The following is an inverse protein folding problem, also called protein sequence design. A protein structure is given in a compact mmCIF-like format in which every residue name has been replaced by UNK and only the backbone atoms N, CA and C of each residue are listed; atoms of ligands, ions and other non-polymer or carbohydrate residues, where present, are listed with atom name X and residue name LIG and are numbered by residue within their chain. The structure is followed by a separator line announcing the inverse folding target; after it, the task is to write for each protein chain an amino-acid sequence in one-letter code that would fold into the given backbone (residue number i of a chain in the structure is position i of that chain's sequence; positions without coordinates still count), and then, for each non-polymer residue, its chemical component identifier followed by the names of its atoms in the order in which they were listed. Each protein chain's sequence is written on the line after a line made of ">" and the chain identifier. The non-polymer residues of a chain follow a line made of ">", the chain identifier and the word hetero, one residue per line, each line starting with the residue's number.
data_IF_171613787891
#
_entry.id   IF_171613787891
#
_cell.length_a   1.000
_cell.length_b   1.000
_cell.length_c   1.000
_cell.angle_alpha   90.00
_cell.angle_beta   90.00
_cell.angle_gamma   90.00
#
_symmetry.space_group_name_H-M   'P 1'
#
loop_
_entity.id
_entity.type
_entity.pdbx_description
1 polymer ?
#
# COMPACT_ATOMS: atom_id res chain seq x y z
N UNK A 1 -12.06 2.79 -18.22
CA UNK A 1 -10.66 1.78 -18.96
C UNK A 1 -9.74 1.06 -17.99
N UNK A 2 -9.19 1.71 -17.34
CA UNK A 2 -8.32 1.15 -16.10
C UNK A 2 -8.46 0.31 -15.37
N UNK A 3 -9.68 -0.14 -14.94
CA UNK A 3 -10.52 -0.94 -14.65
C UNK A 3 -11.06 -2.47 -14.70
N UNK A 4 -10.98 -2.05 -16.14
CA UNK A 4 -11.98 -3.48 -17.34
C UNK A 4 -10.70 -4.64 -17.53
N UNK A 5 -11.48 -5.79 -17.54
CA UNK A 5 -11.06 -6.96 -17.56
C UNK A 5 -9.98 -7.24 -19.21
N UNK A 6 -10.76 -6.52 -20.00
CA UNK A 6 -9.98 -6.29 -21.45
C UNK A 6 -8.74 -5.60 -21.16
N UNK A 7 -8.52 -4.32 -20.91
CA UNK A 7 -7.44 -3.43 -20.50
C UNK A 7 -6.58 -3.89 -19.84
N UNK A 8 -6.73 -4.83 -18.38
CA UNK A 8 -5.98 -5.43 -17.71
C UNK A 8 -5.44 -6.79 -18.25
N UNK A 9 -5.67 -7.29 -19.22
CA UNK A 9 -5.76 -8.61 -19.74
C UNK A 9 -4.67 -7.92 -21.29
N UNK A 10 -4.82 -6.71 -21.93
CA UNK A 10 -4.14 -6.30 -22.74
C UNK A 10 -2.47 -5.82 -22.16
N UNK A 11 -2.61 -5.26 -21.12
CA UNK A 11 -1.27 -4.79 -19.65
C UNK A 11 -0.87 -5.91 -19.82
N UNK A 12 -1.42 -7.35 -19.20
CA UNK A 12 -0.76 -8.79 -19.24
C UNK A 12 -0.31 -8.99 -19.65
N UNK A 13 -0.33 -8.83 -21.17
CA UNK A 13 0.48 -9.66 -22.20
C UNK A 13 2.09 -8.84 -22.46
N UNK A 14 2.14 -7.44 -21.72
CA UNK A 14 3.30 -7.42 -22.12
C UNK A 14 4.56 -7.81 -20.88
N UNK A 15 3.91 -8.39 -20.11
CA UNK A 15 4.79 -9.17 -19.20
C UNK A 15 5.64 -10.14 -19.20
N UNK A 16 7.03 -10.36 -19.30
CA UNK A 16 7.60 -11.35 -19.81
C UNK A 16 7.82 -12.42 -18.67
N UNK A 17 7.69 -13.05 -18.37
CA UNK A 17 7.86 -13.83 -16.97
C UNK A 17 9.40 -14.22 -16.93
N UNK A 18 10.14 -14.21 -18.05
CA UNK A 18 12.01 -13.99 -17.98
C UNK A 18 12.42 -13.09 -18.15
N UNK A 19 11.71 -11.69 -18.07
CA UNK A 19 12.54 -10.16 -18.77
C UNK A 19 11.94 -9.21 -17.89
N UNK A 20 12.47 -8.49 -17.23
CA UNK A 20 11.95 -7.46 -16.66
C UNK A 20 11.47 -6.64 -17.43
N UNK A 21 10.32 -5.90 -17.47
CA UNK A 21 10.34 -4.90 -18.56
C UNK A 21 10.56 -3.35 -17.58
N UNK A 22 11.40 -1.98 -18.80
CA UNK A 22 11.40 -1.39 -18.50
C UNK A 22 10.26 -0.10 -18.91
N UNK A 23 9.40 0.16 -17.65
CA UNK A 23 8.53 1.18 -17.55
C UNK A 23 8.91 1.97 -17.15
N UNK A 24 8.58 3.62 -17.85
CA UNK A 24 8.82 4.83 -17.15
C UNK A 24 7.46 4.81 -16.13
N UNK A 25 7.85 4.92 -14.85
CA UNK A 25 6.45 5.78 -13.92
C UNK A 25 6.47 6.79 -14.49
N UNK A 26 4.98 7.70 -13.90
CA UNK A 26 4.36 8.67 -14.09
C UNK A 26 4.73 9.73 -13.13
N UNK A 27 5.55 9.10 -11.77
CA UNK A 27 6.31 9.51 -10.29
C UNK A 27 7.18 9.11 -10.26
N UNK A 28 8.04 9.82 -9.42
CA UNK A 28 9.39 8.71 -9.30
C UNK A 28 8.78 8.43 -8.07
N UNK A 29 9.99 7.85 -7.30
CA UNK A 29 9.84 7.66 -5.62
C UNK A 29 9.55 8.73 -4.84
N UNK A 30 8.53 8.44 -4.09
CA UNK A 30 8.06 9.59 -2.92
C UNK A 30 8.30 8.90 -1.36
N UNK A 31 9.15 9.38 -0.90
CA UNK A 31 9.00 9.44 0.92
C UNK A 31 7.86 9.93 1.60
N UNK A 32 6.65 8.81 2.42
CA UNK A 32 5.73 9.70 2.91
C UNK A 32 5.68 8.60 4.23
N UNK A 33 5.05 9.28 5.21
CA UNK A 33 4.66 8.84 6.81
C UNK A 33 2.96 9.06 6.37
N UNK A 34 2.55 7.49 7.04
CA UNK A 34 1.22 7.35 6.93
C UNK A 34 0.13 6.78 8.37
N UNK A 35 -0.13 6.85 8.64
CA UNK A 35 -0.89 6.13 10.26
C UNK A 35 -2.17 5.27 9.45
N UNK A 36 -2.43 4.41 9.68
CA UNK A 36 -3.46 3.48 9.58
C UNK A 36 -4.22 2.71 10.63
N UNK A 37 -5.29 2.79 10.78
CA UNK A 37 -6.16 1.68 11.84
C UNK A 37 -7.27 1.20 11.31
N UNK A 38 -7.29 0.10 11.52
CA UNK A 38 -9.39 -0.08 11.43
C UNK A 38 -9.81 -0.69 12.64
N UNK A 39 -11.24 -0.98 12.87
CA UNK A 39 -12.05 -0.96 13.66
C UNK A 39 -13.16 -2.00 13.35
N UNK A 40 -13.67 -3.21 13.83
CA UNK A 40 -15.26 -3.83 13.68
C UNK A 40 -15.51 -3.94 15.12
N UNK A 41 -16.79 -3.73 14.81
CA UNK A 41 -17.59 -3.50 15.94
C UNK A 41 -18.25 -4.82 16.19
N UNK A 42 -19.20 -5.25 17.08
CA UNK A 42 -20.09 -6.37 17.45
C UNK A 42 -21.59 -6.20 16.88
N UNK A 43 -21.73 -5.09 15.69
CA UNK A 43 -22.96 -4.92 15.18
C UNK A 43 -22.64 -4.49 13.64
N UNK A 44 -21.21 -5.22 13.41
CA UNK A 44 -20.63 -5.56 12.35
C UNK A 44 -20.03 -4.61 11.42
N UNK A 45 -20.69 -2.89 11.92
CA UNK A 45 -19.59 -2.05 11.42
C UNK A 45 -18.22 -1.92 11.69
N UNK A 46 -17.71 -1.58 9.88
CA UNK A 46 -16.20 -1.98 10.04
C UNK A 46 -15.84 -0.81 10.01
N UNK A 47 -14.70 0.27 9.93
CA UNK A 47 -13.78 1.29 9.80
C UNK A 47 -12.87 0.54 8.78
N UNK A 48 -11.90 1.35 7.96
CA UNK A 48 -11.11 1.38 7.35
C UNK A 48 -10.01 2.91 7.10
N UNK A 49 -9.50 3.36 8.34
CA UNK A 49 -9.33 4.61 8.67
C UNK A 49 -7.86 4.81 7.99
N UNK A 50 -7.97 6.43 7.74
CA UNK A 50 -6.21 6.00 7.03
C UNK A 50 -6.05 7.67 7.06
N UNK A 51 -4.60 8.03 8.06
CA UNK A 51 -4.37 9.66 7.87
C UNK A 51 -3.17 10.14 7.80
N UNK A 52 -2.70 11.13 6.89
CA UNK A 52 -1.46 11.82 7.08
C UNK A 52 -1.06 12.82 6.37
N UNK A 53 -0.58 13.43 6.78
CA UNK A 53 0.68 15.20 6.47
C UNK A 53 1.28 14.97 5.30
N UNK A 54 0.92 13.90 4.58
CA UNK A 54 2.11 13.61 3.29
C UNK A 54 3.90 12.88 3.83
N UNK A 55 4.61 13.90 4.13
CA UNK A 55 5.98 13.60 4.88
C UNK A 55 5.52 13.55 6.36
N UNK A 56 6.71 13.28 7.11
CA UNK A 56 6.56 12.88 8.85
C UNK A 56 5.95 13.82 8.80
N UNK A 57 6.10 15.27 9.21
CA UNK A 57 6.01 16.35 10.30
C UNK A 57 5.04 17.29 9.07
N UNK A 58 4.79 17.06 8.27
CA UNK A 58 4.11 17.76 6.71
C UNK A 58 5.10 18.87 6.49
N UNK A 59 4.79 20.16 6.30
CA UNK A 59 5.74 20.84 6.35
C UNK A 59 6.35 21.93 7.52
N UNK A 60 6.37 21.19 8.23
CA UNK A 60 7.11 21.92 9.40
C UNK A 60 6.41 22.79 10.11
N UNK A 61 5.41 23.70 9.57
CA UNK A 61 4.77 24.32 10.12
C UNK A 61 3.37 24.18 11.18
N UNK A 62 3.56 24.86 12.63
CA UNK A 62 2.21 24.72 13.62
C UNK A 62 1.07 25.84 13.01
N UNK A 63 -0.03 25.73 13.31
CA UNK A 63 -0.87 26.75 13.48
C UNK A 63 -1.15 27.25 14.61
N UNK A 64 0.08 28.15 14.66
CA UNK A 64 0.16 29.64 15.40
C UNK A 64 0.40 28.51 17.27
N UNK A 65 -0.52 28.97 18.20
CA UNK A 65 0.13 27.99 19.43
C UNK A 65 -0.62 26.83 19.41
N UNK A 66 -1.28 26.75 18.56
CA UNK A 66 -2.73 25.41 18.70
C UNK A 66 -1.91 24.13 18.63
N UNK A 67 -0.54 23.69 18.49
CA UNK A 67 0.18 22.49 18.24
C UNK A 67 -0.35 21.37 17.03
N UNK A 68 -1.60 22.09 16.13
CA UNK A 68 -1.56 21.67 14.95
C UNK A 68 -0.79 21.34 13.93
N UNK A 69 0.07 20.83 13.47
CA UNK A 69 0.78 20.37 12.42
C UNK A 69 -0.29 20.39 10.92
N UNK A 70 1.04 21.30 9.81
CA UNK A 70 0.36 21.31 8.91
C UNK A 70 0.51 20.38 7.82
N UNK A 71 -0.03 19.76 7.33
CA UNK A 71 0.40 18.77 5.88
C UNK A 71 1.15 19.88 4.77
N UNK A 72 1.91 18.96 3.83
CA UNK A 72 2.29 19.55 2.38
C UNK A 72 1.64 18.71 1.44
N UNK A 73 0.83 18.24 1.72
CA UNK A 73 0.14 17.51 0.89
C UNK A 73 0.10 17.99 -0.88
N UNK A 74 0.26 19.45 -1.23
CA UNK A 74 -0.14 20.26 -2.48
C UNK A 74 1.34 20.04 -2.97
N UNK A 75 2.84 19.10 -2.43
CA UNK A 75 3.65 18.59 -3.17
C UNK A 75 3.26 17.56 -4.49
N UNK A 76 2.23 16.86 -4.34
CA UNK A 76 1.99 15.78 -4.95
C UNK A 76 0.90 16.46 -6.22
N UNK A 77 0.92 18.13 -6.23
CA UNK A 77 0.61 18.62 -7.70
C UNK A 77 1.83 18.42 -8.72
N UNK A 78 1.39 18.53 -10.09
CA UNK A 78 2.38 18.53 -11.00
C UNK A 78 2.35 19.94 -11.24
N UNK A 79 3.26 20.82 -11.44
CA UNK A 79 3.49 22.05 -12.43
C UNK A 79 3.35 22.40 -13.74
N UNK A 80 3.64 21.21 -14.02
CA UNK A 80 2.92 20.77 -15.80
C UNK A 80 1.77 21.26 -16.39
N UNK A 81 1.26 22.32 -17.19
CA UNK A 81 -0.01 22.29 -17.81
C UNK A 81 -0.91 21.57 -18.37
N UNK A 82 -0.30 20.65 -19.09
CA UNK A 82 -0.75 19.66 -19.51
C UNK A 82 -0.90 18.14 -19.41
N UNK A 83 -0.38 18.07 -17.69
CA UNK A 83 -0.35 16.76 -16.72
C UNK A 83 -1.66 16.90 -16.10
N UNK A 84 -2.52 16.18 -16.14
CA UNK A 84 -4.01 15.98 -15.55
C UNK A 84 -3.89 16.51 -13.90
N UNK A 85 -2.96 16.32 -13.08
CA UNK A 85 -3.07 16.75 -11.58
C UNK A 85 -2.24 17.88 -11.88
N UNK A 86 -2.09 18.64 -12.84
CA UNK A 86 -1.76 19.83 -12.39
C UNK A 86 -2.36 20.74 -11.47
N UNK A 87 -1.39 21.75 -10.78
CA UNK A 87 -1.90 22.75 -9.81
C UNK A 87 -3.04 23.53 -10.15
N UNK A 88 -4.45 23.91 -9.05
CA UNK A 88 -5.12 24.61 -9.74
C UNK A 88 -6.02 25.21 -8.45
N UNK A 89 -6.76 26.19 -8.26
CA UNK A 89 -7.24 26.75 -7.50
C UNK A 89 -8.34 25.96 -6.91
N UNK A 90 -8.83 25.71 -5.20
CA UNK A 90 -10.09 24.41 -4.67
C UNK A 90 -9.49 23.13 -5.61
N UNK A 91 -8.58 22.58 -6.40
CA UNK A 91 -8.28 21.25 -7.02
C UNK A 91 -7.57 20.81 -5.69
N UNK A 92 -8.04 19.50 -5.62
CA UNK A 92 -6.96 18.10 -5.05
C UNK A 92 -6.17 18.14 -5.20
N UNK A 93 -4.62 17.60 -4.76
CA UNK A 93 -3.76 16.96 -5.37
C UNK A 93 -4.32 15.31 -5.93
N UNK A 94 -3.57 14.99 -6.34
CA UNK A 94 -3.26 13.25 -6.26
C UNK A 94 -3.20 12.69 -5.03
N UNK A 95 -3.11 11.57 -4.25
CA UNK A 95 -3.45 11.18 -2.93
C UNK A 95 -2.87 10.24 -3.38
N UNK A 96 -1.86 10.03 -2.17
CA UNK A 96 -1.06 8.36 -1.60
C UNK A 96 -1.99 7.37 -1.32
N UNK A 97 -2.95 8.16 -0.20
CA UNK A 97 -3.26 7.41 1.08
C UNK A 97 -4.48 6.83 0.80
N UNK A 98 -4.81 5.30 0.50
CA UNK A 98 -5.72 4.34 0.01
C UNK A 98 -5.93 3.52 1.44
N UNK A 99 -7.33 3.43 2.00
CA UNK A 99 -8.09 2.21 2.67
C UNK A 99 -8.43 1.97 1.98
N UNK A 100 -8.97 0.71 2.75
CA UNK A 100 -8.99 -0.89 2.23
C UNK A 100 -10.36 -1.18 2.70
N UNK A 101 -10.87 -2.07 2.10
CA UNK A 101 -12.12 -2.81 2.69
C UNK A 101 -12.39 -4.54 1.27
N UNK A 102 -12.66 -5.76 2.39
CA UNK A 102 -12.71 -6.54 1.15
C UNK A 102 -14.18 -7.07 1.21
N UNK A 103 -14.98 -7.30 0.27
CA UNK A 103 -15.93 -7.74 0.61
C UNK A 103 -16.18 -9.27 -0.19
N UNK A 104 -16.64 -10.28 0.33
CA UNK A 104 -16.78 -11.57 -0.22
C UNK A 104 -18.41 -11.71 -0.37
N UNK A 105 -19.27 -12.62 -1.71
CA UNK A 105 -20.76 -12.54 -1.42
C UNK A 105 -21.58 -11.29 -0.87
N UNK A 106 -21.08 -10.07 -1.29
CA UNK A 106 -22.09 -8.82 -0.48
C UNK A 106 -21.36 -8.40 0.77
N UNK A 107 -21.07 -9.27 1.38
CA UNK A 107 -20.47 -9.66 3.75
C UNK A 107 -18.82 -9.35 3.42
N UNK A 108 -18.67 -8.04 4.29
CA UNK A 108 -17.74 -7.50 4.77
C UNK A 108 -16.32 -9.02 4.86
N UNK A 109 -15.47 -8.87 4.69
CA UNK A 109 -14.47 -9.83 4.38
C UNK A 109 -13.14 -9.86 5.51
N UNK A 110 -12.60 -8.41 4.95
CA UNK A 110 -11.48 -7.66 5.52
C UNK A 110 -11.62 -6.78 5.64
N UNK A 111 -10.79 -5.63 6.56
CA UNK A 111 -10.78 -4.14 6.46
C UNK A 111 -9.17 -4.43 6.73
N UNK A 112 -8.66 -3.49 5.97
CA UNK A 112 -6.82 -4.03 6.46
C UNK A 112 -6.27 -2.54 5.28
N UNK A 113 -5.23 -2.43 5.42
CA UNK A 113 -4.38 -0.96 5.13
C UNK A 113 -2.83 -1.40 5.29
N UNK A 114 -2.07 -0.81 4.16
CA UNK A 114 -0.62 -0.93 4.50
C UNK A 114 -0.63 0.83 3.90
N UNK A 115 0.44 1.16 4.64
CA UNK A 115 0.94 2.57 4.50
C UNK A 115 2.81 2.54 3.86
N UNK A 116 2.51 3.83 3.69
CA UNK A 116 4.20 3.81 2.72
C UNK A 116 4.46 4.45 1.66
N UNK A 117 3.49 5.25 1.69
CA UNK A 117 3.77 6.65 0.73
C UNK A 117 3.34 5.51 -0.83
N UNK A 118 4.60 5.59 -1.97
CA UNK A 118 3.81 4.49 -3.30
C UNK A 118 3.91 2.76 -2.77
N UNK A 119 4.31 2.40 -1.72
CA UNK A 119 4.00 1.07 -0.97
C UNK A 119 3.32 0.99 -1.21
N UNK A 120 1.56 1.73 -1.02
CA UNK A 120 0.40 1.55 -0.40
C UNK A 120 -0.62 0.45 -1.51
N UNK A 121 -0.53 1.10 -2.91
CA UNK A 121 -1.15 0.10 -3.67
C UNK A 121 -0.06 -1.90 -3.53
N UNK A 122 1.46 -1.54 -3.72
CA UNK A 122 2.28 -2.89 -3.95
C UNK A 122 1.30 -3.56 -2.27
N UNK A 123 1.56 -3.06 -1.56
CA UNK A 123 1.64 -3.57 -0.24
C UNK A 123 0.19 -4.28 -0.39
N UNK A 124 -0.72 -3.40 -0.61
CA UNK A 124 -2.04 -4.12 -0.70
C UNK A 124 -2.56 -5.22 -1.15
N UNK A 125 -1.68 -5.08 -2.81
CA UNK A 125 -2.14 -5.95 -3.49
C UNK A 125 -1.30 -7.31 -2.88
N UNK A 126 0.18 -7.41 -2.39
CA UNK A 126 0.64 -8.17 -1.66
C UNK A 126 -0.20 -8.69 -0.41
N UNK A 127 -0.52 -8.28 0.52
CA UNK A 127 -1.49 -8.65 1.68
C UNK A 127 -2.92 -9.30 1.30
N UNK A 128 -3.25 -8.86 0.01
CA UNK A 128 -4.10 -9.27 -0.44
C UNK A 128 -3.82 -10.55 -1.14
N UNK A 129 -2.73 -10.87 -1.98
CA UNK A 129 -2.65 -12.07 -2.62
C UNK A 129 -2.40 -13.17 -1.63
N UNK A 130 -1.51 -12.54 -0.80
CA UNK A 130 -1.37 -13.64 0.59
C UNK A 130 -2.55 -14.16 1.40
N UNK A 131 -3.54 -14.01 1.46
CA UNK A 131 -4.83 -13.82 1.82
C UNK A 131 -5.64 -14.90 1.32
N UNK A 132 -5.90 -14.38 -0.65
CA UNK A 132 -6.88 -15.10 -1.21
C UNK A 132 -6.05 -16.11 -2.12
N UNK A 133 -4.81 -15.81 -2.23
CA UNK A 133 -3.89 -17.06 -3.31
C UNK A 133 -3.07 -18.08 -2.71
N UNK A 134 -2.99 -17.03 -1.62
CA UNK A 134 -1.81 -18.50 -0.83
C UNK A 134 -2.68 -19.05 0.57
N UNK A 135 -3.66 -18.57 1.08
CA UNK A 135 -4.61 -19.38 2.24
C UNK A 135 -3.61 -18.48 3.49
N UNK A 136 -3.02 -17.14 3.51
CA UNK A 136 -2.36 -16.96 4.90
C UNK A 136 -3.45 -16.58 5.71
N UNK A 137 -3.41 -16.37 7.11
CA UNK A 137 -4.12 -15.84 7.76
C UNK A 137 -3.75 -14.44 8.13
N UNK A 138 -4.24 -13.18 9.01
CA UNK A 138 -4.29 -12.20 8.97
C UNK A 138 -2.72 -11.39 8.88
N UNK A 139 -2.62 -12.58 10.02
CA UNK A 139 -1.17 -12.30 10.56
C UNK A 139 0.36 -12.75 9.94
N UNK A 140 0.45 -14.01 9.38
CA UNK A 140 1.12 -14.43 8.39
C UNK A 140 1.14 -13.34 6.80
N UNK A 141 0.14 -13.16 6.53
CA UNK A 141 0.27 -12.02 5.43
C UNK A 141 0.74 -10.49 5.61
N UNK A 142 0.47 -10.23 7.20
CA UNK A 142 1.15 -9.22 7.10
C UNK A 142 2.67 -8.72 7.47
N UNK A 143 2.94 -10.45 8.31
CA UNK A 143 4.37 -10.75 8.24
C UNK A 143 5.25 -11.01 7.05
N UNK A 144 4.67 -11.62 5.91
CA UNK A 144 4.95 -11.77 4.72
C UNK A 144 6.15 -11.10 4.07
N UNK A 145 7.50 -11.34 4.05
CA UNK A 145 8.43 -10.48 3.23
C UNK A 145 7.96 -9.83 1.98
N UNK A 146 8.16 -8.62 1.64
CA UNK A 146 7.23 -7.79 0.77
C UNK A 146 8.44 -7.58 -0.32
N UNK A 147 7.88 -7.17 -1.68
CA UNK A 147 8.60 -6.24 -2.84
C UNK A 147 7.86 -4.77 -3.28
N UNK A 148 9.19 -4.17 -2.86
CA UNK A 148 8.92 -2.74 -3.54
C UNK A 148 9.64 -2.34 -4.76
N UNK A 149 8.90 -2.33 -5.94
CA UNK A 149 8.96 -1.65 -7.19
C UNK A 149 9.30 0.12 -7.07
N UNK A 150 10.18 0.43 -7.31
CA UNK A 150 10.81 1.72 -7.36
C UNK A 150 10.43 2.69 -8.49
N UNK A 151 11.58 2.51 -9.42
CA UNK A 151 11.60 3.20 -10.54
C UNK A 151 12.27 2.46 -11.82
N UNK A 152 11.49 2.03 -13.13
CA UNK A 152 12.37 1.39 -14.13
C UNK A 152 12.54 -0.12 -13.73
N UNK A 153 13.46 -0.68 -13.40
CA UNK A 153 14.37 -1.71 -13.45
C UNK A 153 14.24 -1.77 -11.84
N UNK A 154 14.54 -1.19 -10.97
CA UNK A 154 14.45 -1.49 -9.40
C UNK A 154 13.57 -2.06 -8.70
N UNK A 155 14.16 -2.62 -7.99
CA UNK A 155 13.03 -3.66 -7.11
C UNK A 155 13.29 -3.86 -5.51
N UNK A 156 13.34 -3.40 -4.73
CA UNK A 156 13.73 -3.63 -3.68
C UNK A 156 12.68 -4.65 -2.86
N UNK A 157 13.74 -5.48 -2.38
CA UNK A 157 13.41 -6.59 -1.71
C UNK A 157 13.92 -6.86 -0.22
N UNK A 158 12.80 -7.34 0.91
CA UNK A 158 12.84 -7.87 1.95
C UNK A 158 13.93 -8.84 2.66
N UNK A 159 14.62 -9.05 3.73
CA UNK A 159 15.33 -9.86 4.05
C UNK A 159 14.83 -11.20 3.87
N UNK A 160 13.47 -11.57 4.08
CA UNK A 160 12.66 -12.81 4.61
C UNK A 160 12.53 -13.62 2.59
N UNK A 161 13.26 -12.73 2.09
CA UNK A 161 13.15 -13.05 0.27
C UNK A 161 14.41 -13.70 0.28
N UNK A 162 14.23 -15.10 -0.23
CA UNK A 162 15.42 -16.44 -0.04
C UNK A 162 16.39 -16.01 -1.09
N UNK A 163 17.77 -16.23 -1.21
CA UNK A 163 18.91 -15.72 -2.45
C UNK A 163 18.72 -16.15 -3.79
N UNK A 164 17.32 -17.45 -3.51
CA UNK A 164 17.32 -18.07 -5.05
C UNK A 164 16.46 -17.20 -5.70
N UNK A 165 15.16 -16.71 -5.20
CA UNK A 165 14.37 -15.61 -5.59
C UNK A 165 15.09 -14.37 -6.19
N UNK A 166 16.19 -13.75 -5.54
CA UNK A 166 17.22 -12.74 -5.58
C UNK A 166 17.72 -12.69 -6.76
N UNK A 167 18.61 -13.78 -7.11
CA UNK A 167 19.08 -14.41 -8.37
C UNK A 167 18.38 -14.39 -9.39
N UNK A 168 17.30 -15.20 -9.15
CA UNK A 168 16.65 -15.29 -10.53
C UNK A 168 15.73 -13.45 -11.31
N UNK A 169 15.61 -12.79 -10.39
CA UNK A 169 15.28 -11.78 -10.56
C UNK A 169 16.37 -10.75 -11.06
N UNK A 170 17.64 -10.75 -10.56
CA UNK A 170 18.86 -10.57 -11.13
C UNK A 170 19.05 -10.91 -12.70
N UNK A 171 18.53 -12.01 -12.93
CA UNK A 171 18.90 -12.79 -14.09
C UNK A 171 18.03 -12.19 -14.73
N UNK A 172 16.94 -12.02 -14.78
CA UNK A 172 15.63 -11.49 -15.34
C UNK A 172 15.80 -9.95 -15.64
N UNK A 173 16.90 -9.32 -15.27
CA UNK A 173 17.50 -7.74 -15.33
C UNK A 173 16.64 -7.02 -14.67
N UNK A 174 16.27 -7.74 -13.16
CA UNK A 174 15.72 -6.14 -12.44
C UNK A 174 16.86 -5.93 -11.46
N UNK A 175 17.23 -4.50 -11.09
CA UNK A 175 18.28 -4.28 -10.26
C UNK A 175 17.42 -4.56 -8.74
N UNK A 176 17.90 -5.55 -8.43
CA UNK A 176 17.63 -5.64 -6.60
C UNK A 176 18.15 -5.42 -6.04
N UNK A 177 17.43 -3.93 -4.88
CA UNK A 177 17.70 -3.65 -4.14
C UNK A 177 17.59 -4.12 -2.99
N UNK A 178 18.24 -4.03 -1.51
CA UNK A 178 17.72 -4.09 -0.05
C UNK A 178 17.15 -3.16 0.75
N UNK A 179 17.39 -1.76 0.52
CA UNK A 179 16.55 -0.85 1.35
C UNK A 179 15.70 -0.09 0.32
N UNK A 180 14.26 -0.39 1.10
CA UNK A 180 12.93 0.47 0.62
C UNK A 180 12.27 0.66 1.75
N UNK A 181 11.27 1.62 1.69
CA UNK A 181 9.80 1.55 2.91
C UNK A 181 8.84 0.21 2.26
N UNK A 182 9.24 -0.20 2.90
CA UNK A 182 8.21 -1.74 2.93
C UNK A 182 6.45 -1.64 3.64
N UNK A 183 6.61 -0.52 4.15
CA UNK A 183 5.36 -0.01 4.77
C UNK A 183 5.30 -0.49 6.25
N UNK A 184 3.84 -0.27 7.08
CA UNK A 184 3.09 -0.95 7.68
C UNK A 184 1.56 -1.07 7.62
N UNK A 185 1.56 -2.83 7.93
CA UNK A 185 0.05 -2.64 7.63
C UNK A 185 -0.79 -3.28 9.16
N UNK A 186 -2.20 -2.67 9.21
CA UNK A 186 -3.04 -3.07 10.02
C UNK A 186 -4.17 -3.83 9.30
N UNK A 187 -4.72 -4.88 10.33
CA UNK A 187 -6.04 -5.49 9.46
C UNK A 187 -6.89 -6.42 10.52
N UNK A 188 -8.56 -6.80 10.21
CA UNK A 188 -9.16 -7.57 10.79
C UNK A 188 -9.83 -8.11 9.55
N UNK A 189 -9.34 -9.89 9.76
CA UNK A 189 -10.33 -10.27 8.71
C UNK A 189 -11.81 -10.85 9.84
N UNK A 190 -12.66 -11.33 8.69
CA UNK A 190 -13.81 -11.93 9.27
C UNK A 190 -14.05 -12.47 9.04
N UNK A 191 -14.07 -13.89 9.86
CA UNK A 191 -14.48 -14.86 9.71
C UNK A 191 -15.38 -15.41 8.77
N UNK A 192 -15.40 -16.01 7.58
CA UNK A 192 -17.07 -15.68 6.68
C UNK A 192 -18.17 -16.66 7.38
N UNK A 193 -17.85 -17.83 8.21
CA UNK A 193 -18.74 -18.80 9.14
C UNK A 193 -19.61 -18.44 10.12
N UNK A 194 -18.14 -17.90 11.63
CA UNK A 194 -18.33 -17.87 12.33
C UNK A 194 -18.45 -16.19 12.88
N UNK A 195 -18.12 -15.36 12.12
CA UNK A 195 -17.97 -14.03 12.55
C UNK A 195 -17.09 -13.41 13.35
N UNK A 196 -16.00 -14.86 13.73
CA UNK A 196 -14.81 -14.56 14.80
C UNK A 196 -14.09 -13.48 13.66
N UNK A 197 -13.43 -12.20 14.73
CA UNK A 197 -12.56 -11.37 14.24
C UNK A 197 -10.90 -11.46 14.34
N UNK A 198 -10.39 -11.91 13.28
CA UNK A 198 -9.04 -12.22 13.43
C UNK A 198 -8.52 -11.12 13.36
N UNK A 199 -7.62 -10.37 14.07
CA UNK A 199 -6.69 -8.77 14.59
C UNK A 199 -4.95 -9.77 13.73
N UNK A 200 -4.35 -8.70 13.03
CA UNK A 200 -3.10 -8.44 12.46
C UNK A 200 -2.72 -7.26 12.62
N UNK A 201 -1.05 -7.26 13.37
CA UNK A 201 -0.30 -5.80 12.97
C UNK A 201 0.91 -6.51 12.58
N UNK A 202 1.71 -5.57 11.66
CA UNK A 202 2.92 -5.56 11.11
C UNK A 202 3.99 -5.48 12.08
N UNK A 203 4.86 -6.46 12.01
CA UNK A 203 5.98 -6.34 13.10
C UNK A 203 6.96 -5.27 12.43
N UNK A 204 6.64 -4.87 11.66
CA UNK A 204 7.69 -3.32 11.01
C UNK A 204 7.93 -2.18 11.99
N UNK A 205 6.73 -2.12 12.89
CA UNK A 205 5.98 -1.24 13.31
C UNK A 205 5.82 -1.26 14.94
N UNK A 206 5.93 -0.29 15.74
CA UNK A 206 4.83 -0.32 16.58
C UNK A 206 3.82 -0.37 16.64
N UNK A 207 3.03 -1.54 17.31
CA UNK A 207 1.15 -1.78 17.16
C UNK A 207 0.99 -2.72 17.86
N UNK A 208 -0.06 -3.05 17.72
CA UNK A 208 -1.27 -4.11 18.16
C UNK A 208 -2.34 -4.10 17.37
N UNK A 209 -3.10 -5.92 17.76
CA UNK A 209 -4.08 -5.80 17.31
C UNK A 209 -4.68 -6.38 18.78
N UNK A 210 -5.97 -5.67 18.95
CA UNK A 210 -6.82 -5.96 20.28
C UNK A 210 -8.10 -6.30 19.91
N UNK A 211 -8.75 -7.12 20.98
CA UNK A 211 -10.60 -7.74 20.93
C UNK A 211 -11.09 -7.63 22.36
N UNK A 212 -12.40 -7.47 22.05
CA UNK A 212 -12.85 -7.82 23.62
C UNK A 212 -14.23 -8.66 23.28
#
# INVERSE_FOLDING_TARGET
>A
RLLSKSYASERAREIDPRRAGNHRPGLGPIAGDTQYFCAVDSDGNAVSFINSLFENFGCGLVGGDTGVMLQNRGKLFSLDPAHPNCVAPRKRSFHTIMPAMVFKDGRPFMVFGVTGAHMQPQGQVQVLANIIDFGMTIQEAMEAPRVNHLEGLDAALEEGIGAGARRALKQMGHAVLREANFGGAQGILIHPEYGTLMGGSDPRKDGCALGY
#
